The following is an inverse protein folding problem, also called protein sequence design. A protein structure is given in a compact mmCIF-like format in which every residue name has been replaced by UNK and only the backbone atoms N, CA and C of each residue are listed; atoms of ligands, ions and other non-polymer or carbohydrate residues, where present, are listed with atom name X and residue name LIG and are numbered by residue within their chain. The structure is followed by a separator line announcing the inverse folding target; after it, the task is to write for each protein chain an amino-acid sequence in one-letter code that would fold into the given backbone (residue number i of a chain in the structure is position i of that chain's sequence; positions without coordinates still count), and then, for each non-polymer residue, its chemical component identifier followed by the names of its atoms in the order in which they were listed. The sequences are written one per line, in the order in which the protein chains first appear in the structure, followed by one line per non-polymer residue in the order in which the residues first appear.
data_IF_529426901198
#
_entry.id   IF_529426901198
#
_cell.length_a   1.000
_cell.length_b   1.000
_cell.length_c   1.000
_cell.angle_alpha   90.00
_cell.angle_beta   90.00
_cell.angle_gamma   90.00
#
_symmetry.space_group_name_H-M   'P 1'
#
loop_
_entity.id
_entity.type
_entity.pdbx_description
1 polymer ?
#
# COMPACT_ATOMS: atom_id res chain seq x y z
N UNK A 1 -35.40 9.33 -13.95
CA UNK A 1 -34.27 9.71 -14.51
C UNK A 1 -34.31 9.49 -12.82
N UNK A 2 -34.07 9.11 -11.93
CA UNK A 2 -33.67 8.43 -10.23
C UNK A 2 -33.16 7.26 -10.58
N UNK A 3 -34.05 6.49 -11.27
CA UNK A 3 -33.30 4.67 -11.58
C UNK A 3 -31.71 4.59 -12.27
N UNK A 4 -31.88 5.83 -13.42
CA UNK A 4 -30.44 5.97 -14.07
C UNK A 4 -29.20 6.26 -13.07
N UNK A 5 -29.46 7.01 -11.97
CA UNK A 5 -28.27 7.79 -11.03
C UNK A 5 -28.06 6.38 -9.95
N UNK A 6 -29.42 5.57 -9.44
CA UNK A 6 -29.19 4.50 -8.64
C UNK A 6 -28.15 3.19 -9.28
N UNK A 7 -27.96 3.31 -10.68
CA UNK A 7 -27.19 2.36 -11.65
C UNK A 7 -26.11 2.62 -11.03
N UNK A 8 -26.00 4.22 -12.08
CA UNK A 8 -24.48 5.06 -11.56
C UNK A 8 -23.47 4.61 -10.39
N UNK A 9 -24.30 5.16 -9.49
CA UNK A 9 -23.66 4.84 -8.13
C UNK A 9 -23.39 3.71 -7.60
N UNK A 10 -24.12 2.30 -7.48
CA UNK A 10 -23.37 1.28 -7.50
C UNK A 10 -22.71 0.75 -7.96
N UNK A 11 -22.68 1.16 -10.02
CA UNK A 11 -21.43 1.24 -10.56
C UNK A 11 -19.86 1.55 -10.24
N UNK A 12 -20.32 2.79 -9.66
CA UNK A 12 -18.77 3.54 -9.03
C UNK A 12 -18.12 2.67 -7.81
N UNK A 13 -19.23 2.40 -6.85
CA UNK A 13 -19.08 1.27 -5.67
C UNK A 13 -18.52 0.26 -5.82
N UNK A 14 -18.81 -0.68 -7.06
CA UNK A 14 -18.14 -1.91 -7.55
C UNK A 14 -17.03 -1.72 -8.17
N UNK A 15 -16.43 -0.68 -8.85
CA UNK A 15 -15.49 -0.41 -9.58
C UNK A 15 -14.36 -0.13 -8.32
N UNK A 16 -14.44 1.10 -7.15
CA UNK A 16 -13.60 1.04 -6.16
C UNK A 16 -13.40 -0.69 -5.66
N UNK A 17 -14.29 -0.93 -5.17
CA UNK A 17 -14.18 -1.86 -4.07
C UNK A 17 -13.19 -3.45 -5.48
N UNK A 18 -13.17 -3.00 -6.74
CA UNK A 18 -12.18 -3.91 -7.35
C UNK A 18 -10.75 -3.25 -8.08
N UNK A 19 -10.88 -2.21 -7.33
CA UNK A 19 -9.89 -1.16 -7.36
C UNK A 19 -8.99 -1.57 -6.15
N UNK A 20 -9.81 -1.30 -5.27
CA UNK A 20 -9.07 -1.81 -3.45
C UNK A 20 -8.68 -2.93 -3.45
N UNK A 21 -9.22 -4.19 -4.52
CA UNK A 21 -8.79 -5.76 -4.27
C UNK A 21 -7.30 -5.98 -5.19
N UNK A 22 -7.53 -5.44 -6.39
CA UNK A 22 -5.71 -4.68 -7.15
C UNK A 22 -4.91 -4.44 -6.26
N UNK A 23 -4.92 -2.89 -5.76
CA UNK A 23 -4.16 -2.25 -5.14
C UNK A 23 -3.55 -3.18 -3.55
N UNK A 24 -4.74 -4.08 -2.82
CA UNK A 24 -4.12 -4.68 -1.88
C UNK A 24 -3.41 -6.08 -2.47
N UNK A 25 -3.69 -6.59 -3.24
CA UNK A 25 -2.52 -7.39 -4.25
C UNK A 25 -1.23 -6.42 -4.17
N UNK A 26 -1.36 -5.53 -4.83
CA UNK A 26 -0.15 -5.11 -4.86
C UNK A 26 0.83 -4.49 -3.69
N UNK A 27 -0.33 -3.98 -2.41
CA UNK A 27 0.36 -3.87 -1.20
C UNK A 27 1.07 -5.03 -0.83
N UNK A 28 0.09 -5.65 -0.67
CA UNK A 28 0.93 -7.28 0.19
C UNK A 28 2.20 -8.09 -0.70
N UNK A 29 1.98 -7.83 -2.08
CA UNK A 29 3.65 -7.72 -2.69
C UNK A 29 4.48 -6.80 -2.30
N UNK A 30 3.96 -5.72 -2.20
CA UNK A 30 5.17 -4.59 -2.18
C UNK A 30 6.01 -4.89 -0.38
N UNK A 31 5.05 -5.03 0.51
CA UNK A 31 5.06 -5.56 2.31
C UNK A 31 6.01 -6.56 1.64
N UNK A 32 5.92 -7.83 1.19
CA UNK A 32 6.42 -8.63 1.06
C UNK A 32 7.89 -8.81 0.73
N UNK A 33 8.13 -7.81 -0.78
CA UNK A 33 9.71 -7.67 -1.00
C UNK A 33 10.27 -6.75 -0.10
N UNK A 34 9.81 -5.32 0.78
CA UNK A 34 10.30 -5.26 1.59
C UNK A 34 10.56 -6.40 2.92
N UNK A 35 10.20 -7.35 3.02
CA UNK A 35 10.35 -7.96 4.14
C UNK A 35 11.68 -8.99 3.46
N UNK A 36 11.45 -9.30 2.70
CA UNK A 36 12.53 -10.10 1.71
C UNK A 36 14.02 -9.36 1.76
N UNK A 37 13.84 -8.59 1.35
CA UNK A 37 14.82 -7.49 1.45
C UNK A 37 15.74 -7.55 2.78
N UNK A 38 14.85 -7.31 3.98
CA UNK A 38 15.29 -7.24 5.37
C UNK A 38 15.60 -8.60 6.33
N UNK A 39 15.49 -9.65 5.60
CA UNK A 39 15.76 -10.96 5.35
C UNK A 39 16.93 -10.66 4.96
N UNK A 40 17.32 -10.59 3.78
CA UNK A 40 18.45 -11.20 3.34
C UNK A 40 19.83 -10.20 3.75
N UNK A 41 19.45 -8.91 4.37
CA UNK A 41 19.99 -8.47 5.02
C UNK A 41 20.45 -8.95 6.17
N UNK A 42 19.58 -9.27 7.25
CA UNK A 42 20.20 -10.39 8.44
C UNK A 42 20.52 -11.86 8.08
N UNK A 43 20.62 -12.17 7.06
CA UNK A 43 21.37 -13.34 6.53
C UNK A 43 22.72 -12.95 5.97
N UNK A 44 22.82 -11.99 5.74
CA UNK A 44 24.16 -11.21 5.62
C UNK A 44 25.00 -11.05 6.33
N UNK A 45 24.29 -10.33 7.52
CA UNK A 45 25.09 -10.14 9.00
C UNK A 45 25.65 -10.93 9.74
N UNK A 46 24.61 -12.42 9.72
CA UNK A 46 24.83 -13.67 10.09
C UNK A 46 26.26 -13.86 9.92
N UNK A 47 26.50 -14.25 8.70
CA UNK A 47 27.38 -14.65 7.33
C UNK A 47 28.80 -13.99 7.40
N UNK A 48 28.54 -12.98 7.52
CA UNK A 48 29.72 -11.24 7.82
C UNK A 48 30.20 -12.18 8.89
N UNK A 49 29.77 -12.85 10.21
CA UNK A 49 30.47 -13.11 11.39
C UNK A 49 31.29 -14.76 11.40
N UNK A 50 30.95 -15.15 10.48
CA UNK A 50 31.43 -16.87 9.85
C UNK A 50 32.76 -16.84 9.31
N UNK A 51 34.09 -16.82 10.69
CA UNK A 51 35.13 -17.03 9.84
C UNK A 51 35.31 -18.23 8.45
N UNK A 52 36.32 -18.51 7.59
CA UNK A 52 36.45 -19.85 7.14
C UNK A 52 37.71 -20.40 7.93
N UNK A 53 37.65 -21.26 8.05
CA UNK A 53 38.87 -22.06 9.11
C UNK A 53 39.42 -22.98 8.14
N UNK A 54 39.52 -22.32 6.83
CA UNK A 54 40.57 -23.59 5.99
C UNK A 54 42.56 -23.28 6.21
N UNK A 55 43.07 -23.99 6.06
CA UNK A 55 44.93 -24.27 6.70
C UNK A 55 45.31 -23.53 5.94
N UNK A 56 45.04 -23.24 4.55
CA UNK A 56 45.42 -22.14 3.69
C UNK A 56 45.21 -20.73 3.75
N UNK A 57 45.80 -19.44 4.06
CA UNK A 57 45.20 -18.32 4.31
C UNK A 57 44.95 -17.96 2.88
N UNK A 58 45.30 -18.07 2.17
CA UNK A 58 44.87 -17.94 0.61
C UNK A 58 43.62 -18.46 0.31
N UNK A 59 43.06 -19.41 0.41
CA UNK A 59 41.62 -20.07 0.66
C UNK A 59 40.54 -19.46 1.34
N UNK A 60 41.28 -19.19 2.85
CA UNK A 60 40.15 -18.24 3.70
C UNK A 60 39.91 -16.55 2.58
N UNK A 61 41.15 -16.03 2.10
CA UNK A 61 40.71 -14.46 0.87
C UNK A 61 39.74 -14.85 0.09
N UNK A 62 40.00 -16.14 -0.50
CA UNK A 62 39.22 -16.41 -1.55
C UNK A 62 37.86 -16.28 -1.25
N UNK A 63 37.24 -17.85 -0.11
CA UNK A 63 35.96 -17.74 0.04
C UNK A 63 35.82 -16.32 0.42
N UNK A 64 36.19 -15.54 1.91
CA UNK A 64 35.32 -14.52 2.00
C UNK A 64 35.18 -13.17 0.78
N UNK A 65 36.10 -13.25 -0.40
CA UNK A 65 35.47 -12.22 -1.35
C UNK A 65 34.53 -12.22 -2.15
N UNK A 66 34.30 -14.13 -2.30
CA UNK A 66 33.31 -14.83 -2.94
C UNK A 66 31.96 -14.81 -2.81
N UNK A 67 32.41 -15.05 -1.26
CA UNK A 67 31.22 -15.14 -0.13
C UNK A 67 30.44 -13.28 -0.24
N UNK A 68 31.18 -12.57 -0.05
CA UNK A 68 30.93 -11.17 0.20
C UNK A 68 30.42 -10.42 -0.82
N UNK A 69 31.04 -11.07 -2.81
CA UNK A 69 30.07 -10.89 -3.45
C UNK A 69 29.09 -11.21 -3.80
N UNK A 70 28.85 -12.46 -3.64
CA UNK A 70 27.64 -13.35 -3.84
C UNK A 70 26.57 -12.20 -2.68
N UNK A 71 26.43 -12.45 -1.63
CA UNK A 71 26.01 -11.63 -0.69
C UNK A 71 25.69 -10.29 -1.23
N UNK A 72 26.01 -9.53 -1.90
CA UNK A 72 25.94 -8.15 -2.52
C UNK A 72 25.09 -8.03 -3.85
N UNK A 73 25.02 -9.45 -4.17
CA UNK A 73 24.47 -9.50 -5.32
C UNK A 73 22.91 -9.77 -5.19
N UNK A 74 23.02 -10.54 -4.09
CA UNK A 74 21.53 -10.82 -3.64
C UNK A 74 20.92 -9.88 -2.50
N UNK A 75 21.56 -8.99 -2.13
CA UNK A 75 21.02 -7.98 -1.73
C UNK A 75 20.41 -6.63 -2.76
N UNK A 76 21.42 -6.99 -3.90
CA UNK A 76 21.09 -5.93 -4.71
C UNK A 76 19.98 -6.71 -5.54
N UNK A 77 20.04 -7.39 -6.35
CA UNK A 77 18.78 -8.37 -6.58
C UNK A 77 17.05 -8.16 -6.08
N UNK A 78 17.50 -7.75 -4.90
CA UNK A 78 16.31 -7.96 -3.61
C UNK A 78 15.28 -6.36 -3.46
N UNK A 79 16.73 -5.89 -3.54
CA UNK A 79 16.47 -4.14 -3.81
C UNK A 79 15.83 -3.49 -5.08
N UNK A 80 16.05 -4.17 -5.95
CA UNK A 80 15.65 -4.07 -7.56
C UNK A 80 13.91 -4.90 -7.21
N UNK A 81 14.33 -6.13 -6.98
CA UNK A 81 12.27 -6.31 -7.02
C UNK A 81 11.41 -5.74 -6.31
N UNK A 82 12.53 -4.85 -4.47
CA UNK A 82 11.26 -4.40 -3.97
C UNK A 82 10.94 -2.61 -4.91
N UNK A 83 11.82 -1.86 -5.28
CA UNK A 83 11.45 -0.94 -6.03
C UNK A 83 10.34 -1.57 -7.82
N UNK A 84 10.82 -2.30 -8.05
CA UNK A 84 9.53 -2.79 -9.02
C UNK A 84 8.04 -3.16 -8.44
N UNK A 85 8.36 -3.36 -6.83
CA UNK A 85 7.30 -3.81 -6.54
C UNK A 85 6.38 -2.29 -5.83
N UNK A 86 7.31 -1.60 -5.47
CA UNK A 86 7.08 0.19 -5.37
C UNK A 86 6.35 0.66 -6.71
N UNK A 87 6.56 0.93 -7.47
CA UNK A 87 6.38 1.12 -8.60
C UNK A 87 5.05 0.65 -9.05
N UNK A 88 4.26 -0.77 -9.26
CA UNK A 88 3.20 -1.32 -9.28
C UNK A 88 2.23 -0.53 -8.31
N UNK A 89 3.00 -0.67 -6.99
CA UNK A 89 2.00 -0.27 -5.95
C UNK A 89 1.32 1.41 -5.80
N UNK A 90 2.53 1.89 -6.41
CA UNK A 90 2.15 3.61 -6.82
C UNK A 90 1.49 3.72 -7.73
N UNK A 91 1.46 2.98 -9.34
CA UNK A 91 0.80 2.92 -10.14
C UNK A 91 -0.90 2.67 -9.49
N UNK A 92 -1.22 1.59 -8.50
CA UNK A 92 -2.30 0.80 -8.32
C UNK A 92 -3.17 1.79 -7.35
N UNK A 93 -1.96 2.60 -6.75
CA UNK A 93 -2.27 3.73 -5.88
C UNK A 93 -3.36 4.98 -6.56
N UNK A 94 -2.71 5.55 -7.40
CA UNK A 94 -3.00 6.36 -8.43
C UNK A 94 -4.29 5.86 -8.95
N UNK A 95 -3.83 5.10 -9.26
CA UNK A 95 -5.68 4.31 -9.98
C UNK A 95 -6.49 4.71 -9.17
N UNK A 96 -6.31 3.77 -8.00
CA UNK A 96 -7.93 3.98 -6.90
C UNK A 96 -7.63 5.40 -6.74
N UNK A 97 -7.21 6.30 -6.57
CA UNK A 97 -7.41 7.30 -5.95
C UNK A 97 -8.21 8.42 -7.28
N UNK A 98 -7.88 7.86 -8.99
CA UNK A 98 -8.23 8.51 -9.80
C UNK A 98 -9.99 8.01 -9.72
N UNK A 99 -10.09 6.81 -9.35
CA UNK A 99 -11.95 6.20 -9.11
C UNK A 99 -12.65 6.77 -7.95
N UNK A 100 -11.61 7.15 -6.74
CA UNK A 100 -12.36 7.66 -5.63
C UNK A 100 -12.81 9.41 -6.40
N UNK A 101 -11.93 9.96 -7.51
CA UNK A 101 -12.10 11.00 -7.17
C UNK A 101 -13.33 11.10 -8.49
N UNK A 102 -13.45 9.94 -9.55
CA UNK A 102 -14.51 10.25 -10.23
C UNK A 102 -15.63 9.96 -9.36
N UNK A 103 -15.63 9.46 -8.13
CA UNK A 103 -17.07 9.18 -7.73
C UNK A 103 -17.27 10.55 -6.99
N UNK A 104 -16.46 11.07 -6.46
CA UNK A 104 -16.86 13.13 -5.73
C UNK A 104 -16.92 13.89 -7.10
N UNK A 105 -16.79 13.40 -7.96
CA UNK A 105 -17.38 14.06 -9.19
C UNK A 105 -18.89 14.20 -9.56
N UNK A 106 -18.75 12.96 -9.53
CA UNK A 106 -20.33 12.19 -9.70
C UNK A 106 -21.28 12.81 -8.82
N UNK A 107 -20.97 12.86 -7.20
CA UNK A 107 -21.72 13.58 -6.49
C UNK A 107 -21.96 14.76 -6.58
N UNK A 108 -20.89 15.44 -6.50
CA UNK A 108 -20.94 17.15 -6.79
C UNK A 108 -21.87 17.52 -7.70
N UNK A 109 -21.54 17.19 -9.07
CA UNK A 109 -22.37 16.92 -9.92
C UNK A 109 -24.29 17.04 -9.78
N UNK A 110 -24.35 15.39 -8.98
CA UNK A 110 -25.47 14.87 -8.70
C UNK A 110 -26.38 16.16 -7.81
N UNK A 111 -25.09 17.21 -6.73
CA UNK A 111 -25.97 17.84 -5.59
C UNK A 111 -26.36 18.64 -6.69
N UNK A 112 -25.57 19.72 -7.63
CA UNK A 112 -26.01 20.47 -8.64
C UNK A 112 -27.39 20.63 -9.02
N UNK A 113 -27.55 19.08 -9.43
CA UNK A 113 -28.91 19.15 -10.11
C UNK A 113 -30.19 19.04 -9.00
N UNK A 114 -29.93 18.79 -7.92
CA UNK A 114 -30.65 18.04 -7.09
C UNK A 114 -31.51 19.60 -6.19
N UNK A 115 -31.62 20.85 -6.80
CA UNK A 115 -32.43 22.47 -6.37
C UNK A 115 -32.83 21.83 -5.07
N UNK A 116 -33.43 22.30 -4.15
CA UNK A 116 -34.39 22.22 -3.05
C UNK A 116 -34.78 20.90 -1.77
N UNK A 117 -33.97 19.88 -2.05
CA UNK A 117 -34.06 19.03 -0.99
C UNK A 117 -32.84 18.95 0.08
N UNK A 118 -32.95 19.56 0.66
CA UNK A 118 -32.29 19.54 2.05
C UNK A 118 -31.85 18.22 2.68
N UNK A 119 -32.46 17.03 2.72
CA UNK A 119 -32.17 16.13 3.48
C UNK A 119 -31.14 15.54 2.12
N UNK A 120 -31.81 15.31 0.93
CA UNK A 120 -30.50 14.76 -0.20
C UNK A 120 -29.29 15.27 -0.43
N UNK A 121 -29.39 17.06 -0.28
CA UNK A 121 -27.98 17.71 0.01
C UNK A 121 -26.90 16.88 1.25
N UNK A 122 -27.83 16.78 2.42
CA UNK A 122 -27.41 16.02 3.85
C UNK A 122 -26.44 15.17 3.39
N UNK A 123 -27.15 14.19 2.42
CA UNK A 123 -26.50 12.64 2.24
C UNK A 123 -25.58 12.40 1.52
N UNK A 124 -25.90 13.50 0.41
CA UNK A 124 -24.72 13.78 -0.12
C UNK A 124 -23.15 14.17 0.02
N UNK A 125 -23.35 15.10 0.74
CA UNK A 125 -22.47 15.93 2.30
C UNK A 125 -21.47 14.74 2.79
N UNK A 126 -22.32 13.96 3.41
CA UNK A 126 -21.63 12.76 4.19
C UNK A 126 -21.31 11.81 3.59
N UNK A 127 -21.94 11.60 1.73
CA UNK A 127 -21.09 10.69 1.46
C UNK A 127 -19.40 10.91 1.03
N UNK A 128 -19.89 12.65 0.79
CA UNK A 128 -18.16 13.40 -0.13
C UNK A 128 -17.37 13.07 2.11
N UNK A 129 -17.81 13.20 2.60
CA UNK A 129 -16.95 13.32 4.19
C UNK A 129 -16.70 11.68 4.75
N UNK A 130 -17.39 10.96 3.69
CA UNK A 130 -16.82 9.23 4.14
C UNK A 130 -15.72 8.95 2.87
N UNK A 131 -15.86 9.19 1.81
CA UNK A 131 -14.59 9.49 1.20
C UNK A 131 -13.84 10.11 1.07
N UNK A 132 -13.70 11.08 1.82
CA UNK A 132 -12.09 12.03 2.31
C UNK A 132 -11.33 10.92 3.26
N UNK A 133 -12.65 10.92 4.19
CA UNK A 133 -12.06 10.16 5.51
C UNK A 133 -11.57 8.84 4.96
N UNK A 134 -11.62 8.12 3.97
CA UNK A 134 -11.19 6.98 3.59
C UNK A 134 -9.81 7.09 3.10
N UNK A 135 -9.64 8.70 1.85
CA UNK A 135 -8.49 8.90 1.16
C UNK A 135 -7.78 9.06 2.72
N UNK A 136 -7.60 9.62 3.08
CA UNK A 136 -7.06 10.06 4.51
C UNK A 136 -6.16 9.09 4.79
N UNK A 137 -6.92 7.98 5.22
CA UNK A 137 -6.86 6.47 5.67
C UNK A 137 -5.50 5.89 4.35
N UNK A 138 -6.32 6.11 3.43
CA UNK A 138 -5.46 5.59 2.67
C UNK A 138 -3.94 5.84 2.35
N UNK A 139 -4.25 7.83 2.29
CA UNK A 139 -2.47 7.96 2.35
C UNK A 139 -1.83 7.93 3.39
N UNK A 140 -1.89 7.71 4.80
CA UNK A 140 -1.73 7.11 5.73
C UNK A 140 -0.64 5.44 6.28
N UNK A 141 -1.58 4.75 5.16
CA UNK A 141 -0.94 3.76 5.09
C UNK A 141 0.15 3.81 4.12
N UNK A 142 -0.08 4.51 2.47
CA UNK A 142 0.74 4.41 1.76
C UNK A 142 2.13 5.20 1.93
N UNK A 143 1.62 6.14 2.49
CA UNK A 143 3.18 6.85 3.22
C UNK A 143 3.61 5.83 4.24
N UNK A 144 3.34 4.89 5.12
CA UNK A 144 3.84 4.57 6.37
C UNK A 144 4.91 3.35 5.90
N UNK A 145 3.88 2.24 4.52
CA UNK A 145 4.69 1.47 3.71
C UNK A 145 6.01 2.09 3.00
N UNK A 146 5.88 3.53 2.15
CA UNK A 146 6.75 3.73 1.61
C UNK A 146 8.09 4.22 2.55
N UNK A 147 7.96 4.53 3.79
CA UNK A 147 9.10 5.21 4.92
C UNK A 147 9.13 3.68 5.13
N UNK A 148 8.88 2.41 5.69
CA UNK A 148 9.29 1.43 5.91
C UNK A 148 9.85 1.06 4.53
N UNK A 149 9.84 1.10 3.10
CA UNK A 149 10.43 1.13 2.19
C UNK A 149 11.82 1.39 2.14
N UNK A 150 11.73 2.86 2.13
CA UNK A 150 13.11 3.51 2.47
C UNK A 150 13.61 3.35 3.63
N UNK A 151 13.72 2.89 4.79
CA UNK A 151 14.41 2.53 5.70
C UNK A 151 14.89 1.28 5.66
N UNK A 152 14.06 0.23 4.38
CA UNK A 152 15.09 -0.69 4.38
C UNK A 152 15.85 -0.79 3.39
N UNK A 153 15.73 0.31 2.36
CA UNK A 153 17.17 0.87 1.32
C UNK A 153 18.08 1.31 1.80
N UNK A 154 17.66 2.01 2.96
CA UNK A 154 19.09 2.77 3.62
C UNK A 154 19.64 2.13 5.04
N UNK A 155 19.47 1.44 4.90
CA UNK A 155 19.46 0.57 6.98
C UNK A 155 20.86 0.65 6.69
N UNK A 156 22.15 0.79 6.40
CA UNK A 156 23.71 0.76 6.14
C UNK A 156 23.92 2.62 6.66
N UNK A 157 22.76 3.03 6.26
CA UNK A 157 23.08 4.95 6.43
C UNK A 157 22.83 5.42 7.78
N UNK A 158 21.55 4.75 8.55
CA UNK A 158 21.16 4.84 9.68
C UNK A 158 22.13 4.32 10.70
N UNK A 159 22.53 4.91 11.67
CA UNK A 159 23.12 3.98 12.62
C UNK A 159 21.78 3.56 14.07
N UNK A 160 21.10 2.46 13.08
CA UNK A 160 20.51 1.79 13.75
C UNK A 160 20.43 0.86 14.69
N UNK A 161 21.09 1.47 15.84
CA UNK A 161 21.57 1.04 17.20
C UNK A 161 20.14 0.92 18.00
N UNK A 162 18.54 1.61 17.37
CA UNK A 162 17.69 1.68 17.67
C UNK A 162 16.52 0.03 16.81
N UNK A 163 15.79 -0.60 18.18
CA UNK A 163 14.97 -1.50 17.52
C UNK A 163 14.03 -1.09 17.56
N UNK A 164 14.62 0.01 15.86
CA UNK A 164 13.10 -0.03 15.32
C UNK A 164 12.45 -0.57 14.09
N UNK A 165 12.11 -2.00 14.82
CA UNK A 165 11.03 -2.62 14.08
C UNK A 165 10.23 -2.14 14.47
N UNK A 166 10.15 -1.52 12.99
CA UNK A 166 8.63 -0.77 12.52
C UNK A 166 8.33 -2.22 11.58
N UNK A 167 7.91 -3.31 12.51
CA UNK A 167 7.00 -4.45 12.50
C UNK A 167 5.90 -4.07 11.71
N UNK A 168 5.97 -4.47 10.20
CA UNK A 168 4.37 -4.22 9.77
C UNK A 168 4.24 -5.20 9.42
N UNK A 169 2.73 -5.35 11.13
CA UNK A 169 2.59 -6.37 11.42
C UNK A 169 1.72 -7.55 10.81
N UNK A 170 0.95 -7.01 9.61
CA UNK A 170 0.27 -7.91 8.79
C UNK A 170 0.23 -7.85 7.36
N UNK A 171 0.47 -8.90 6.72
CA UNK A 171 -0.10 -9.26 5.06
C UNK A 171 -1.59 -8.91 5.00
N UNK A 172 -2.05 -7.05 5.21
CA UNK A 172 -3.39 -7.14 5.50
C UNK A 172 -3.33 -5.66 5.56
N UNK A 173 -3.84 -4.92 4.44
CA UNK A 173 -4.25 -3.63 4.68
C UNK A 173 -5.38 -3.33 5.79
N UNK A 174 -5.11 -1.99 6.85
CA UNK A 174 -6.11 -1.98 7.23
C UNK A 174 -6.96 -0.91 6.44
N UNK A 175 -6.81 -0.22 5.39
CA UNK A 175 -7.42 0.84 4.51
C UNK A 175 -8.46 -0.47 3.58
N UNK A 176 -8.12 -1.55 3.09
CA UNK A 176 -8.87 -2.99 2.89
C UNK A 176 -9.88 -3.00 3.40
N UNK A 177 -9.45 -3.68 4.65
CA UNK A 177 -9.90 -3.96 6.07
C UNK A 177 -11.73 -3.08 5.99
N UNK A 178 -11.05 -1.69 6.62
CA UNK A 178 -12.03 -0.38 6.76
C UNK A 178 -13.01 -0.12 5.90
N UNK A 179 -12.47 -0.70 4.18
CA UNK A 179 -13.40 -0.47 3.07
C UNK A 179 -14.84 -1.63 3.24
N UNK A 180 -14.17 -2.95 2.93
CA UNK A 180 -14.92 -4.15 3.19
C UNK A 180 -16.17 -4.03 4.55
N UNK A 181 -15.55 -3.64 5.48
CA UNK A 181 -16.14 -3.67 6.99
C UNK A 181 -17.44 -2.17 6.88
N UNK A 182 -16.51 -1.37 6.87
CA UNK A 182 -17.53 0.32 7.49
C UNK A 182 -17.57 0.65 5.77
N UNK A 183 -16.96 1.23 5.11
CA UNK A 183 -17.35 2.61 4.38
C UNK A 183 -18.26 1.61 3.16
N UNK A 184 -18.64 0.71 2.82
CA UNK A 184 -18.82 0.01 1.50
C UNK A 184 -20.21 0.10 2.30
N UNK A 185 -20.57 -0.23 3.51
CA UNK A 185 -21.60 -0.79 4.23
C UNK A 185 -22.54 0.77 4.62
N UNK A 186 -21.81 1.79 4.86
CA UNK A 186 -21.85 3.13 5.23
C UNK A 186 -22.38 3.61 3.64
N UNK A 187 -21.51 3.91 2.44
CA UNK A 187 -21.93 4.16 1.34
C UNK A 187 -23.16 3.95 0.86
N UNK A 188 -23.34 2.49 0.52
CA UNK A 188 -25.22 1.66 0.52
C UNK A 188 -26.13 2.31 0.89
N UNK A 189 -25.91 2.26 1.96
CA UNK A 189 -26.82 3.05 3.40
C UNK A 189 -27.76 4.14 2.77
N UNK A 190 -26.38 5.09 2.91
CA UNK A 190 -26.66 6.63 1.90
C UNK A 190 -27.13 6.54 0.83
N UNK A 191 -26.78 5.61 -0.67
CA UNK A 191 -27.10 5.76 -1.56
C UNK A 191 -28.66 5.31 -1.62
N UNK A 192 -28.99 4.55 -0.43
CA UNK A 192 -30.42 3.92 -0.66
C UNK A 192 -31.34 5.20 -0.51
N UNK A 193 -30.69 6.21 0.15
CA UNK A 193 -31.41 7.35 0.56
C UNK A 193 -31.67 8.30 -0.48
N UNK A 194 -30.81 8.09 -1.38
CA UNK A 194 -30.85 9.07 -2.45
C UNK A 194 -31.92 8.66 -3.47
N UNK A 195 -32.42 7.23 -3.64
CA UNK A 195 -33.47 6.79 -4.63
C UNK A 195 -34.77 7.41 -3.93
#
# INVERSE_FOLDING_TARGET
MSRDNSSKFAGHLRKISESIQEWETAFNWFVKSCKRLDESRRENNQLASVQPCFSLPILNELIETRLNTSMKLVIGKYQEESFDARDKFNHTTDHLFSILNSLVETVINHQYVLNNHLSKIMSLQNILNLIDSFKTILTDECDFIKLYHFKQIFANSFDISVRSTIYFPSNSSLSKRLWCNEYIVKLNTLSDFLI
#
